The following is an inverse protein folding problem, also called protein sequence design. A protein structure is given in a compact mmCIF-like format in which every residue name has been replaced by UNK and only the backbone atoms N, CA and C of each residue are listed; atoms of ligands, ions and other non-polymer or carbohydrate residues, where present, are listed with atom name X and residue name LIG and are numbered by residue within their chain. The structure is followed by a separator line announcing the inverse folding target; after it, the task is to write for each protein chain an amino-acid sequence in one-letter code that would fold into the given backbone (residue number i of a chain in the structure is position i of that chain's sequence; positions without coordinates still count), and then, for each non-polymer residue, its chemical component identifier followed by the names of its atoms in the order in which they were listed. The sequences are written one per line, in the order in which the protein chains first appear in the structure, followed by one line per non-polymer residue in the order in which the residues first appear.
data_IF_808788695488
#
_entry.id   IF_808788695488
#
_cell.length_a   1.000
_cell.length_b   1.000
_cell.length_c   1.000
_cell.angle_alpha   90.00
_cell.angle_beta   90.00
_cell.angle_gamma   90.00
#
_symmetry.space_group_name_H-M   'P 1'
#
loop_
_entity.id
_entity.type
_entity.pdbx_description
1 polymer ?
#
# COMPACT_ATOMS: atom_id res chain seq x y z
N UNK A 1 -10.03 -8.03 7.32
CA UNK A 1 -11.19 -8.64 6.44
C UNK A 1 -12.28 -7.74 6.07
N UNK A 2 -12.76 -7.83 4.69
CA UNK A 2 -12.81 -7.43 3.78
C UNK A 2 -15.02 -7.37 4.91
N UNK A 3 -15.33 -6.73 4.43
CA UNK A 3 -16.80 -6.55 5.31
C UNK A 3 -17.56 -5.93 3.90
N UNK A 4 -18.72 -6.62 3.72
CA UNK A 4 -20.15 -6.12 3.22
C UNK A 4 -20.32 -5.11 4.10
N UNK A 5 -20.37 -3.43 3.92
CA UNK A 5 -21.47 -2.41 4.68
C UNK A 5 -21.78 -1.25 3.88
N UNK A 6 -22.64 -0.40 4.14
CA UNK A 6 -23.25 0.78 3.84
C UNK A 6 -21.76 2.06 3.88
N UNK A 7 -21.51 2.32 2.65
CA UNK A 7 -20.50 3.45 2.95
C UNK A 7 -21.31 4.64 3.28
N UNK A 8 -21.22 4.74 4.74
CA UNK A 8 -22.22 6.04 5.48
C UNK A 8 -20.97 6.97 5.26
N UNK A 9 -20.04 7.37 4.78
CA UNK A 9 -19.55 8.31 4.45
C UNK A 9 -19.73 9.16 3.00
N UNK A 10 -19.68 8.12 2.30
CA UNK A 10 -20.40 8.83 0.87
C UNK A 10 -21.62 9.00 0.74
N UNK A 11 -22.61 8.14 1.69
CA UNK A 11 -24.52 8.98 1.70
C UNK A 11 -23.63 10.25 1.97
N UNK A 12 -23.25 10.81 3.13
CA UNK A 12 -23.19 11.79 4.12
C UNK A 12 -22.53 13.09 2.87
N UNK A 13 -21.25 12.42 2.08
CA UNK A 13 -21.22 13.63 1.31
C UNK A 13 -22.34 13.52 0.49
N UNK A 14 -22.79 12.62 -0.09
CA UNK A 14 -24.32 12.82 -1.38
C UNK A 14 -24.90 13.94 -1.02
N UNK A 15 -25.76 13.62 0.97
CA UNK A 15 -26.71 14.44 1.14
C UNK A 15 -26.06 15.77 1.30
N UNK A 16 -25.18 16.04 2.00
CA UNK A 16 -24.45 17.39 1.72
C UNK A 16 -24.28 18.06 0.59
N UNK A 17 -24.32 17.43 -0.71
CA UNK A 17 -24.27 18.20 -2.17
C UNK A 17 -25.84 18.64 -2.62
N UNK A 18 -26.37 17.39 -2.02
CA UNK A 18 -28.10 17.48 -2.32
C UNK A 18 -28.24 18.90 -2.10
N UNK A 19 -28.44 19.17 -0.18
CA UNK A 19 -29.16 20.22 0.07
C UNK A 19 -28.27 21.38 -0.53
N UNK A 20 -27.11 21.02 -0.85
CA UNK A 20 -26.61 22.40 -1.46
C UNK A 20 -27.14 22.69 -2.70
N UNK A 21 -27.53 21.64 -3.46
CA UNK A 21 -28.48 22.18 -4.77
C UNK A 21 -29.56 22.19 -4.95
N UNK A 22 -30.61 21.95 -3.82
CA UNK A 22 -31.83 22.30 -3.32
C UNK A 22 -32.05 23.87 -2.98
N UNK A 23 -30.65 24.24 -1.97
CA UNK A 23 -30.92 25.87 -1.65
C UNK A 23 -30.22 26.14 -2.64
N UNK A 24 -29.64 26.37 -3.48
CA UNK A 24 -29.28 26.74 -5.26
C UNK A 24 -30.44 27.07 -5.86
N UNK A 25 -31.34 25.41 -6.00
CA UNK A 25 -32.39 25.80 -6.70
C UNK A 25 -33.63 27.09 -5.54
N UNK A 26 -33.80 26.70 -4.75
CA UNK A 26 -34.81 27.72 -3.75
C UNK A 26 -34.60 29.56 -4.75
N UNK A 27 -33.15 29.92 -4.77
CA UNK A 27 -32.87 30.97 -5.65
C UNK A 27 -33.52 31.79 -6.22
N UNK A 28 -34.09 32.70 -5.99
CA UNK A 28 -35.02 33.45 -6.89
C UNK A 28 -34.65 34.07 -8.06
N UNK A 29 -33.30 34.67 -8.15
CA UNK A 29 -32.64 34.51 -10.00
C UNK A 29 -31.83 33.66 -10.91
N UNK A 30 -32.58 32.70 -11.01
CA UNK A 30 -32.02 31.51 -11.66
C UNK A 30 -32.91 31.39 -13.05
N UNK A 31 -31.96 31.80 -13.98
CA UNK A 31 -32.69 31.47 -15.37
C UNK A 31 -33.20 30.00 -15.46
N UNK A 32 -33.77 30.01 -16.95
CA UNK A 32 -33.95 27.96 -17.22
C UNK A 32 -33.11 27.32 -17.43
N UNK A 33 -32.39 27.87 -18.14
CA UNK A 33 -31.04 27.53 -18.54
C UNK A 33 -29.86 26.56 -17.12
N UNK A 34 -29.91 27.48 -16.14
CA UNK A 34 -29.57 27.09 -15.07
C UNK A 34 -30.30 25.98 -13.82
N UNK A 35 -31.24 26.49 -14.07
CA UNK A 35 -32.78 25.80 -13.34
C UNK A 35 -32.46 24.17 -14.12
N UNK A 36 -32.85 23.95 -15.23
CA UNK A 36 -32.79 22.65 -15.89
C UNK A 36 -31.36 22.16 -15.42
N UNK A 37 -30.11 22.68 -15.40
CA UNK A 37 -28.69 22.39 -14.77
C UNK A 37 -28.61 21.23 -13.54
N UNK A 38 -29.14 22.48 -12.34
CA UNK A 38 -29.12 22.05 -11.41
C UNK A 38 -29.98 20.75 -11.08
N UNK A 39 -31.44 21.36 -11.51
CA UNK A 39 -32.95 19.51 -11.42
C UNK A 39 -31.72 18.26 -12.17
N UNK A 40 -31.19 18.67 -13.51
CA UNK A 40 -30.39 17.40 -13.76
C UNK A 40 -29.15 16.65 -12.40
N UNK A 41 -28.65 17.67 -11.96
CA UNK A 41 -27.47 17.42 -11.10
C UNK A 41 -28.34 16.91 -10.12
N UNK A 42 -29.40 17.44 -9.67
CA UNK A 42 -30.45 17.07 -8.58
C UNK A 42 -30.57 15.15 -8.80
N UNK A 43 -31.13 14.89 -9.68
CA UNK A 43 -31.39 13.36 -9.57
C UNK A 43 -30.78 13.07 -10.22
N UNK A 44 -29.02 13.53 -10.36
CA UNK A 44 -28.48 12.60 -10.73
C UNK A 44 -27.42 12.19 -9.16
N UNK A 45 -27.46 12.91 -7.95
CA UNK A 45 -27.23 12.71 -6.85
C UNK A 45 -28.17 12.09 -5.63
N UNK A 46 -29.47 12.21 -6.50
CA UNK A 46 -30.79 11.19 -5.66
C UNK A 46 -30.32 9.47 -6.08
N UNK A 47 -30.16 9.63 -7.68
CA UNK A 47 -29.83 8.13 -7.94
C UNK A 47 -28.46 7.56 -7.52
N UNK A 48 -27.73 8.49 -7.22
CA UNK A 48 -26.35 8.29 -6.91
C UNK A 48 -26.58 7.65 -4.85
N UNK A 49 -27.57 8.60 -4.47
CA UNK A 49 -27.55 7.96 -3.08
C UNK A 49 -28.85 6.90 -2.61
N UNK A 50 -29.56 6.69 -3.63
CA UNK A 50 -30.09 5.43 -3.89
C UNK A 50 -29.28 4.42 -3.92
N UNK A 51 -28.26 3.98 -5.00
CA UNK A 51 -27.21 3.15 -5.16
C UNK A 51 -26.33 2.85 -3.83
N UNK A 52 -25.91 3.97 -3.49
CA UNK A 52 -25.03 3.61 -1.84
C UNK A 52 -26.05 3.39 -0.63
N UNK A 53 -27.42 3.56 -0.32
CA UNK A 53 -27.95 3.07 0.43
C UNK A 53 -28.34 1.63 0.59
N UNK A 54 -28.59 1.54 -1.17
CA UNK A 54 -29.37 0.04 -1.24
C UNK A 54 -27.86 -1.11 -1.27
N UNK A 55 -27.00 -0.58 -2.21
CA UNK A 55 -25.53 -1.41 -3.04
C UNK A 55 -24.62 -1.61 -1.27
N UNK A 56 -24.16 -2.56 -0.93
CA UNK A 56 -23.10 -2.60 -0.11
C UNK A 56 -22.10 -2.78 -0.53
N UNK A 57 -21.21 -2.03 -0.07
CA UNK A 57 -19.87 -1.95 -1.18
C UNK A 57 -18.82 -2.67 -0.33
N UNK A 58 -17.73 -2.99 -0.67
CA UNK A 58 -16.80 -4.01 0.08
C UNK A 58 -15.83 -2.91 0.83
N UNK A 59 -16.01 -3.07 1.93
CA UNK A 59 -15.29 -1.91 3.26
C UNK A 59 -14.25 -2.37 3.75
N UNK A 60 -13.10 -2.12 4.37
CA UNK A 60 -12.54 -3.09 5.16
C UNK A 60 -12.27 -2.33 6.69
N UNK A 61 -12.43 -3.13 7.43
CA UNK A 61 -12.81 -2.76 8.59
C UNK A 61 -11.20 -2.85 9.45
N UNK A 62 -10.15 -1.88 9.93
CA UNK A 62 -9.14 -1.62 10.73
C UNK A 62 -9.20 -2.59 11.82
N UNK A 63 -8.52 -2.70 12.24
CA UNK A 63 -8.24 -4.19 13.73
C UNK A 63 -7.68 -2.89 14.21
N UNK A 64 -8.20 -2.12 15.26
CA UNK A 64 -6.90 -1.57 16.13
C UNK A 64 -6.38 -2.84 16.47
N UNK A 65 -4.69 -2.49 16.07
CA UNK A 65 -3.47 -3.32 16.96
C UNK A 65 -3.16 -2.97 18.08
N UNK A 66 -3.02 -3.84 19.29
CA UNK A 66 -2.48 -3.52 20.75
C UNK A 66 -1.22 -2.89 20.36
N UNK A 67 -0.65 -1.67 21.44
CA UNK A 67 0.64 -1.31 21.45
C UNK A 67 1.79 -2.39 21.30
N UNK A 68 1.66 -3.39 22.47
CA UNK A 68 2.43 -4.12 22.45
C UNK A 68 2.61 -5.09 21.00
N UNK A 69 1.00 -5.49 20.47
CA UNK A 69 1.84 -6.71 19.21
C UNK A 69 2.60 -5.63 18.69
N UNK A 70 2.20 -4.65 18.10
CA UNK A 70 3.01 -4.07 17.53
C UNK A 70 4.85 -3.43 17.94
N UNK A 71 4.79 -3.58 19.11
CA UNK A 71 6.39 -3.28 19.33
C UNK A 71 6.86 -4.84 19.01
N UNK A 72 6.18 -5.90 19.69
CA UNK A 72 6.92 -6.98 19.21
C UNK A 72 7.48 -7.45 18.00
N UNK A 73 6.24 -6.97 16.75
CA UNK A 73 6.46 -7.52 15.56
C UNK A 73 7.84 -6.63 15.70
N UNK A 74 7.73 -5.30 15.69
CA UNK A 74 8.71 -4.32 15.39
C UNK A 74 9.92 -5.03 16.28
N UNK A 75 10.05 -5.52 17.49
CA UNK A 75 11.21 -6.07 17.98
C UNK A 75 11.90 -7.59 17.15
N UNK A 76 11.26 -8.16 16.87
CA UNK A 76 10.86 -9.51 15.85
C UNK A 76 11.78 -9.18 14.55
N UNK A 77 11.18 -8.31 13.49
CA UNK A 77 11.49 -7.97 12.62
C UNK A 77 12.97 -7.29 12.50
N UNK A 78 13.42 -6.09 13.43
CA UNK A 78 14.36 -5.95 13.92
C UNK A 78 15.84 -6.87 13.89
N UNK A 79 15.23 -7.88 15.04
CA UNK A 79 15.95 -8.83 15.25
C UNK A 79 16.50 -9.63 13.90
N UNK A 80 15.56 -9.83 13.09
CA UNK A 80 16.01 -10.76 11.92
C UNK A 80 16.49 -9.91 11.00
N UNK A 81 16.83 -8.46 11.30
CA UNK A 81 17.76 -7.99 10.30
C UNK A 81 18.95 -6.99 10.85
N UNK A 82 19.11 -7.77 12.06
CA UNK A 82 19.70 -7.05 12.79
C UNK A 82 20.39 -5.35 12.74
N UNK A 83 19.11 -5.02 13.46
CA UNK A 83 19.22 -3.54 13.57
C UNK A 83 18.41 -3.35 14.76
N UNK A 84 18.56 -3.75 15.69
CA UNK A 84 17.54 -3.14 17.03
C UNK A 84 18.29 -2.08 17.72
N UNK A 85 19.32 -2.00 17.45
CA UNK A 85 19.95 -0.54 18.26
C UNK A 85 19.61 0.38 17.04
N UNK A 86 18.79 0.38 16.34
CA UNK A 86 18.73 1.65 15.12
C UNK A 86 17.12 1.89 15.05
N UNK A 87 16.38 1.08 16.16
CA UNK A 87 15.15 1.74 16.31
C UNK A 87 14.90 3.02 16.35
N UNK A 88 15.69 3.96 17.61
CA UNK A 88 15.13 4.82 17.96
C UNK A 88 16.12 6.27 16.75
N UNK A 89 16.86 5.59 16.13
CA UNK A 89 17.68 6.31 14.76
C UNK A 89 16.68 6.60 13.66
N UNK A 90 17.13 8.25 13.38
CA UNK A 90 16.45 9.06 12.41
C UNK A 90 16.99 8.62 11.04
N UNK A 91 15.88 8.24 9.99
CA UNK A 91 17.03 7.67 8.63
C UNK A 91 18.14 8.56 8.43
N UNK A 92 18.19 9.74 8.57
CA UNK A 92 19.34 10.57 7.93
C UNK A 92 20.66 9.96 8.56
N UNK A 93 20.78 9.66 9.78
CA UNK A 93 21.90 8.92 10.72
C UNK A 93 22.00 7.78 9.78
N UNK A 94 21.57 7.17 9.52
CA UNK A 94 22.29 5.72 8.82
C UNK A 94 22.80 5.70 8.03
N UNK A 95 23.39 4.10 7.84
CA UNK A 95 24.39 4.04 6.35
C UNK A 95 23.18 3.68 5.04
N UNK A 96 23.69 3.50 3.84
CA UNK A 96 22.92 2.71 2.51
C UNK A 96 21.98 1.81 3.01
N UNK A 97 23.29 0.87 3.58
CA UNK A 97 23.18 -0.67 3.98
C UNK A 97 22.03 -0.66 5.49
N UNK A 98 21.95 0.40 6.43
CA UNK A 98 21.08 0.34 7.49
C UNK A 98 19.63 0.66 6.79
N UNK A 99 19.99 1.81 6.01
CA UNK A 99 18.47 2.13 5.44
C UNK A 99 18.03 1.25 4.45
N UNK A 100 18.36 0.52 4.20
CA UNK A 100 18.20 -1.00 3.27
C UNK A 100 17.46 -2.08 4.01
N UNK A 101 18.16 -1.81 4.91
CA UNK A 101 17.57 -3.23 6.15
C UNK A 101 16.28 -2.51 6.74
N UNK A 102 16.21 -1.69 7.27
CA UNK A 102 15.27 -0.99 7.51
C UNK A 102 13.67 -0.79 6.59
N UNK A 103 14.39 -0.78 5.50
CA UNK A 103 13.16 -1.02 4.03
C UNK A 103 12.38 -1.98 4.32
N UNK A 104 13.28 -3.34 3.81
CA UNK A 104 13.28 -4.44 4.58
C UNK A 104 12.20 -4.64 5.80
N UNK A 105 13.06 -4.31 7.10
CA UNK A 105 12.06 -4.50 8.14
C UNK A 105 10.68 -4.25 7.78
N UNK A 106 10.17 -3.26 7.45
CA UNK A 106 9.15 -2.28 7.23
C UNK A 106 8.27 -3.15 6.47
N UNK A 107 8.35 -3.92 5.43
CA UNK A 107 7.60 -4.87 4.65
C UNK A 107 7.85 -6.37 5.51
N UNK A 108 8.62 -7.05 5.75
CA UNK A 108 8.41 -7.91 6.21
C UNK A 108 7.77 -7.67 7.89
N UNK A 109 7.77 -6.82 8.47
CA UNK A 109 6.55 -7.08 9.85
C UNK A 109 5.54 -6.85 9.47
N UNK A 110 4.56 -6.27 8.41
CA UNK A 110 3.78 -7.43 7.87
C UNK A 110 3.16 -8.27 7.21
N UNK A 111 4.21 -9.47 7.46
CA UNK A 111 4.01 -11.00 7.48
C UNK A 111 3.41 -11.14 6.19
N UNK A 112 3.88 -10.22 5.18
CA UNK A 112 3.02 -10.63 3.57
C UNK A 112 3.38 -12.03 3.51
N UNK A 113 2.35 -12.48 2.18
CA UNK A 113 2.34 -13.70 1.75
C UNK A 113 3.18 -13.93 0.47
N UNK A 114 3.53 -12.82 -0.12
CA UNK A 114 4.41 -12.67 -1.23
C UNK A 114 5.24 -11.49 -1.01
N UNK A 115 6.10 -11.26 -1.12
CA UNK A 115 7.45 -9.83 -1.04
C UNK A 115 7.87 -9.71 -2.35
N UNK A 116 7.64 -8.42 -2.78
CA UNK A 116 8.17 -7.93 -4.17
C UNK A 116 9.18 -6.54 -3.89
N UNK A 117 10.34 -7.26 -4.29
CA UNK A 117 12.11 -6.28 -4.73
C UNK A 117 12.34 -6.25 -5.86
N UNK A 118 11.70 -4.45 -5.98
CA UNK A 118 12.36 -4.02 -7.15
C UNK A 118 13.62 -3.50 -7.20
N UNK A 119 14.73 -4.18 -7.86
CA UNK A 119 16.23 -3.73 -8.02
C UNK A 119 16.49 -3.03 -6.44
N UNK A 120 16.28 -4.05 -4.96
CA UNK A 120 16.65 -3.31 -4.20
C UNK A 120 18.23 -3.24 -3.85
N UNK A 121 19.23 -3.93 -4.55
CA UNK A 121 20.14 -3.30 -4.09
C UNK A 121 21.11 -2.59 -5.14
N UNK A 122 20.38 -2.23 -6.33
CA UNK A 122 21.24 -1.40 -6.99
C UNK A 122 21.71 0.21 -6.64
N UNK A 123 21.41 0.45 -5.88
CA UNK A 123 22.25 1.90 -5.18
C UNK A 123 23.35 1.57 -4.07
N UNK A 124 23.74 -0.12 -4.38
CA UNK A 124 24.65 -0.16 -2.91
C UNK A 124 26.12 -0.07 -3.61
N UNK A 125 27.30 -0.12 -2.82
CA UNK A 125 28.77 -0.62 -3.09
C UNK A 125 28.62 -1.65 -3.66
N UNK A 126 29.86 -2.59 -4.25
CA UNK A 126 29.86 -3.56 -4.57
C UNK A 126 30.30 -4.38 -3.28
N UNK A 127 30.32 -4.14 -2.18
CA UNK A 127 30.66 -4.83 -1.41
C UNK A 127 29.84 -5.57 -0.14
N UNK A 128 29.06 -4.18 0.23
CA UNK A 128 27.85 -3.97 0.97
C UNK A 128 26.55 -4.59 0.08
N UNK A 129 26.86 -4.54 -1.68
CA UNK A 129 25.44 -5.51 -2.39
C UNK A 129 26.14 -7.08 -1.91
N UNK A 130 27.07 -7.45 -2.43
CA UNK A 130 27.28 -9.05 -1.39
C UNK A 130 27.12 -9.14 -0.46
N UNK A 131 27.13 -8.47 0.91
CA UNK A 131 26.79 -8.65 2.31
C UNK A 131 24.74 -8.76 2.77
N UNK A 132 24.93 -7.95 1.28
CA UNK A 132 22.81 -7.63 1.57
C UNK A 132 22.28 -9.02 0.37
N UNK A 133 23.20 -9.60 -0.70
CA UNK A 133 22.65 -10.36 -1.39
C UNK A 133 22.23 -11.84 -0.25
N UNK A 134 23.05 -12.29 0.27
CA UNK A 134 23.43 -12.87 1.31
C UNK A 134 22.34 -12.64 2.88
N UNK A 135 22.00 -11.63 3.05
CA UNK A 135 21.07 -11.42 3.95
C UNK A 135 19.50 -11.80 3.42
N UNK A 136 19.40 -11.68 2.24
CA UNK A 136 18.13 -11.45 1.65
C UNK A 136 17.61 -13.12 1.25
N UNK A 137 19.26 -13.74 0.55
CA UNK A 137 18.97 -14.95 0.97
C UNK A 137 18.44 -16.01 2.28
N UNK A 138 19.23 -15.66 3.62
CA UNK A 138 18.98 -16.00 4.79
C UNK A 138 17.39 -15.65 4.92
N UNK A 139 17.17 -14.05 4.79
CA UNK A 139 15.54 -13.75 5.10
C UNK A 139 14.62 -14.80 4.64
N UNK A 140 15.14 -14.89 2.98
CA UNK A 140 13.85 -15.82 2.42
C UNK A 140 13.64 -17.33 3.15
N UNK A 141 14.96 -18.13 3.32
CA UNK A 141 15.01 -18.96 4.32
C UNK A 141 13.99 -18.90 5.51
N UNK A 142 14.57 -18.27 6.58
CA UNK A 142 13.82 -17.77 7.51
C UNK A 142 11.99 -17.52 7.19
N UNK A 143 11.84 -16.78 6.03
CA UNK A 143 10.01 -16.32 6.61
C UNK A 143 8.96 -17.27 5.65
N UNK A 144 9.93 -18.11 4.57
CA UNK A 144 9.03 -19.16 3.70
C UNK A 144 8.04 -18.42 2.95
N UNK A 145 8.45 -17.31 2.37
CA UNK A 145 7.52 -16.52 1.95
C UNK A 145 8.15 -16.67 0.85
N UNK A 146 7.25 -16.80 -0.35
CA UNK A 146 7.45 -16.05 -1.40
C UNK A 146 7.97 -15.10 -2.04
N UNK A 147 9.46 -14.51 -2.73
CA UNK A 147 9.68 -13.43 -3.29
C UNK A 147 9.54 -13.77 -4.22
N UNK A 148 9.28 -12.05 -5.38
CA UNK A 148 9.20 -11.92 -6.73
C UNK A 148 10.59 -10.60 -6.38
N UNK A 149 11.49 -11.17 -7.18
CA UNK A 149 12.95 -10.01 -6.89
C UNK A 149 13.16 -9.61 -8.64
N UNK A 150 13.17 -8.46 -8.65
CA UNK A 150 13.30 -8.05 -10.62
C UNK A 150 14.87 -7.26 -10.04
N UNK A 151 15.83 -7.40 -11.15
CA UNK A 151 17.12 -7.07 -11.13
C UNK A 151 17.69 -7.15 -12.36
N UNK A 152 18.36 -6.17 -13.21
CA UNK A 152 19.45 -6.25 -14.08
C UNK A 152 20.93 -7.33 -14.12
N UNK A 153 20.55 -7.28 -12.43
CA UNK A 153 22.25 -8.23 -12.75
C UNK A 153 21.84 -9.72 -12.66
N UNK A 154 22.76 -10.25 -13.66
CA UNK A 154 22.31 -11.73 -13.66
C UNK A 154 23.48 -12.75 -12.91
N UNK A 155 24.20 -12.15 -11.80
CA UNK A 155 24.81 -12.72 -10.52
C UNK A 155 23.86 -12.59 -9.34
N UNK A 156 22.72 -11.63 -9.56
CA UNK A 156 21.91 -11.85 -8.64
C UNK A 156 20.53 -12.87 -8.82
N UNK A 157 20.71 -12.50 -10.06
CA UNK A 157 19.28 -13.72 -10.48
C UNK A 157 19.79 -15.12 -10.37
N UNK A 158 21.05 -15.42 -11.11
CA UNK A 158 21.43 -16.82 -10.76
C UNK A 158 21.96 -17.33 -9.34
N UNK A 159 22.67 -16.34 -8.43
CA UNK A 159 22.84 -16.90 -6.95
C UNK A 159 21.59 -17.05 -6.04
N UNK A 160 20.54 -16.13 -6.33
CA UNK A 160 19.47 -15.94 -5.42
C UNK A 160 17.74 -16.57 -5.70
N UNK A 161 18.01 -16.74 -7.62
CA UNK A 161 16.90 -16.78 -7.80
C UNK A 161 16.50 -18.68 -7.69
N UNK A 162 15.58 -19.29 -7.37
CA UNK A 162 14.88 -20.61 -7.35
C UNK A 162 14.80 -20.70 -8.99
N UNK A 163 14.14 -19.70 -9.40
CA UNK A 163 13.14 -20.16 -10.85
C UNK A 163 13.64 -18.37 -11.34
N UNK A 164 13.99 -18.06 -12.45
CA UNK A 164 14.68 -17.35 -13.31
C UNK A 164 13.52 -17.00 -14.63
N UNK A 165 13.13 -15.70 -14.40
CA UNK A 165 11.89 -15.77 -15.94
C UNK A 165 12.66 -14.36 -16.46
N UNK A 166 13.36 -14.52 -17.68
CA UNK A 166 14.03 -13.35 -18.49
C UNK A 166 12.25 -12.78 -19.48
N UNK A 167 12.73 -11.55 -19.47
CA UNK A 167 11.86 -10.64 -19.76
C UNK A 167 12.41 -9.41 -20.92
N UNK A 168 11.84 -9.56 -22.15
CA UNK A 168 12.43 -8.31 -23.12
C UNK A 168 11.35 -8.00 -23.75
N UNK A 169 10.87 -6.39 -23.35
CA UNK A 169 10.24 -5.55 -23.98
C UNK A 169 8.62 -5.85 -23.34
N UNK A 170 8.41 -5.96 -22.09
CA UNK A 170 7.67 -6.79 -21.69
C UNK A 170 6.86 -8.44 -21.57
N UNK A 171 7.60 -8.91 -22.21
CA UNK A 171 7.53 -9.93 -22.81
C UNK A 171 8.03 -11.31 -22.67
N UNK A 172 7.55 -12.59 -21.64
CA UNK A 172 8.68 -13.00 -21.07
C UNK A 172 8.99 -14.59 -22.32
N UNK A 173 10.47 -14.67 -22.24
CA UNK A 173 11.27 -15.26 -22.82
C UNK A 173 11.25 -16.61 -22.79
#
# INVERSE_FOLDING_TARGET
NPILAIDKKKIKEIKARLEAVEDDLTSTELDEELKASLEAKKAKLEEDLKYYTETPVQTYSYKHIPKEEIAEKVKWAAGVLGVEDLLDSKPKAMSGGQRQRIALGRAIVREPKVMLLDEPLSNLDAKLRTSMRAEIVKLHEQLKTTFIYVTHDQVEAMTMGTRIVVMKLGVVQ
#
